data_IF_044228199855
#
_entry.id   IF_044228199855
#
_cell.length_a   1.000
_cell.length_b   1.000
_cell.length_c   1.000
_cell.angle_alpha   90.00
_cell.angle_beta   90.00
_cell.angle_gamma   90.00
#
_symmetry.space_group_name_H-M   'P 1'
#
loop_
_entity.id
_entity.type
_entity.pdbx_description
1 polymer ?
#
# COMPACT_ATOMS: atom_id res chain seq x y z
N UNK A 1 0.72 -64.30 27.43
CA UNK A 1 -0.66 -63.97 26.82
C UNK A 1 -1.53 -62.41 27.75
N UNK A 2 -0.90 -62.23 29.06
CA UNK A 2 -1.24 -60.58 29.49
C UNK A 2 -0.78 -59.53 28.88
N UNK A 3 0.41 -59.57 28.46
CA UNK A 3 1.25 -58.13 27.66
C UNK A 3 -0.05 -57.74 26.48
N UNK A 4 -0.51 -58.40 25.48
CA UNK A 4 -1.46 -58.58 24.93
C UNK A 4 -2.55 -57.48 24.39
N UNK A 5 -3.06 -57.48 26.47
CA UNK A 5 -4.13 -56.56 26.79
C UNK A 5 -3.99 -55.50 26.99
N UNK A 6 -2.86 -54.80 27.37
CA UNK A 6 -2.38 -53.82 28.02
C UNK A 6 -2.21 -52.82 26.63
N UNK A 7 -1.69 -53.34 25.84
CA UNK A 7 -1.15 -52.38 24.33
C UNK A 7 -2.63 -51.97 24.04
N UNK A 8 -4.12 -52.91 24.18
CA UNK A 8 -5.49 -52.15 23.23
C UNK A 8 -5.84 -51.61 24.26
N UNK A 9 -5.80 -51.25 25.63
CA UNK A 9 -6.01 -50.43 26.67
C UNK A 9 -5.25 -49.17 26.50
N UNK A 10 -4.20 -49.18 26.14
CA UNK A 10 -3.67 -47.92 25.72
C UNK A 10 -3.79 -47.08 24.06
N UNK A 11 -4.01 -48.14 23.33
CA UNK A 11 -4.38 -48.11 21.94
C UNK A 11 -5.25 -46.74 21.58
N UNK A 12 -6.47 -47.60 22.33
CA UNK A 12 -8.11 -47.18 22.23
C UNK A 12 -8.03 -45.63 22.52
N UNK A 13 -7.93 -44.96 24.15
CA UNK A 13 -7.83 -43.92 23.96
C UNK A 13 -6.65 -42.73 23.08
N UNK A 14 -5.96 -43.46 22.61
CA UNK A 14 -4.92 -42.47 21.77
C UNK A 14 -5.37 -42.55 20.38
N UNK A 15 -6.34 -43.43 20.09
CA UNK A 15 -7.17 -43.50 18.86
C UNK A 15 -8.46 -42.17 18.88
N UNK A 16 -9.19 -42.50 20.12
CA UNK A 16 -10.03 -41.88 20.82
C UNK A 16 -9.93 -39.85 20.54
N UNK A 17 -8.27 -40.10 21.19
CA UNK A 17 -7.84 -38.33 20.85
C UNK A 17 -7.66 -37.78 19.72
N UNK A 18 -7.35 -38.74 18.84
CA UNK A 18 -6.81 -38.70 17.76
C UNK A 18 -8.16 -38.12 16.68
N UNK A 19 -8.98 -38.53 16.84
CA UNK A 19 -10.59 -38.17 16.15
C UNK A 19 -10.71 -36.46 16.59
N UNK A 20 -10.28 -36.50 18.08
CA UNK A 20 -10.89 -34.89 18.14
C UNK A 20 -9.85 -33.73 18.08
N UNK A 21 -8.73 -34.73 16.88
CA UNK A 21 -7.99 -33.73 16.66
C UNK A 21 -8.02 -32.51 15.74
N UNK A 22 -9.28 -32.58 14.74
CA UNK A 22 -9.96 -31.70 13.94
C UNK A 22 -10.52 -30.38 14.41
N UNK A 23 -10.77 -30.53 15.92
CA UNK A 23 -11.95 -29.18 16.36
C UNK A 23 -10.79 -28.14 17.26
N UNK A 24 -9.67 -28.48 16.97
CA UNK A 24 -8.63 -27.10 18.02
C UNK A 24 -8.53 -26.31 17.08
N UNK A 25 -7.91 -26.51 15.31
CA UNK A 25 -7.83 -25.21 14.27
C UNK A 25 -8.63 -25.16 13.98
N UNK A 26 -9.36 -24.20 13.79
CA UNK A 26 -11.03 -23.73 13.20
C UNK A 26 -10.40 -23.79 11.13
N UNK A 27 -11.29 -23.69 10.50
CA UNK A 27 -11.22 -22.72 9.25
C UNK A 27 -11.59 -21.45 8.90
N UNK A 28 -10.87 -20.91 8.01
CA UNK A 28 -11.24 -19.33 8.04
C UNK A 28 -12.58 -19.40 7.09
N UNK A 29 -13.01 -18.61 7.32
CA UNK A 29 -14.44 -18.31 6.63
C UNK A 29 -14.18 -17.05 6.84
N UNK A 30 -14.41 -16.58 5.32
CA UNK A 30 -14.67 -15.05 5.20
C UNK A 30 -15.89 -14.36 5.69
N UNK A 31 -15.64 -13.31 6.31
CA UNK A 31 -16.74 -12.88 6.90
C UNK A 31 -17.84 -11.95 5.77
N UNK A 32 -19.44 -12.15 6.15
CA UNK A 32 -20.21 -11.52 5.16
C UNK A 32 -20.32 -9.81 5.74
N UNK A 33 -19.31 -9.13 5.05
CA UNK A 33 -19.08 -7.71 5.02
C UNK A 33 -19.50 -6.56 4.56
N UNK A 34 -20.06 -7.13 3.34
CA UNK A 34 -20.37 -6.47 2.06
C UNK A 34 -22.03 -6.74 1.53
N UNK A 35 -22.50 -5.69 1.61
CA UNK A 35 -24.02 -5.24 0.96
C UNK A 35 -23.70 -4.38 0.00
N UNK A 36 -24.80 -5.23 -1.67
CA UNK A 36 -24.54 -4.07 -2.19
C UNK A 36 -25.44 -2.74 -2.44
N UNK A 37 -26.10 -2.25 -1.09
CA UNK A 37 -26.67 -1.69 -0.63
C UNK A 37 -25.50 -0.24 0.03
N UNK A 38 -23.95 -0.59 0.21
CA UNK A 38 -22.81 0.00 0.57
C UNK A 38 -22.75 1.23 -0.69
N UNK A 39 -22.80 0.98 -1.54
CA UNK A 39 -22.11 2.00 -2.90
C UNK A 39 -23.15 3.01 -3.39
N UNK A 40 -23.01 4.13 -2.91
CA UNK A 40 -24.22 5.05 -3.79
C UNK A 40 -23.48 5.08 -5.14
N UNK A 41 -23.99 4.11 -6.13
CA UNK A 41 -23.73 4.17 -7.06
C UNK A 41 -25.31 4.00 -8.68
N UNK A 42 -26.22 4.08 -7.74
CA UNK A 42 -27.95 4.46 -8.03
C UNK A 42 -27.95 5.04 -9.57
N UNK A 43 -26.96 5.68 -9.83
CA UNK A 43 -27.13 6.84 -11.08
C UNK A 43 -26.73 6.07 -12.13
N UNK A 44 -26.07 5.22 -11.99
CA UNK A 44 -24.88 4.96 -13.00
C UNK A 44 -25.43 3.54 -13.67
N UNK A 45 -25.71 3.45 -15.17
CA UNK A 45 -25.59 2.25 -15.93
C UNK A 45 -24.48 0.39 -14.96
N UNK A 46 -25.76 -0.06 -14.52
CA UNK A 46 -24.86 -1.80 -14.01
C UNK A 46 -24.43 -2.10 -15.27
N UNK A 47 -23.49 -1.55 -16.09
CA UNK A 47 -22.63 -3.17 -16.80
C UNK A 47 -21.81 -3.84 -16.29
N UNK A 48 -21.36 -4.70 -17.47
CA UNK A 48 -20.73 -6.03 -16.89
C UNK A 48 -19.17 -5.69 -17.09
N UNK A 49 -18.77 -4.64 -17.65
CA UNK A 49 -17.73 -4.28 -18.33
C UNK A 49 -17.16 -3.51 -17.26
N UNK A 50 -15.84 -3.26 -16.67
CA UNK A 50 -15.31 -2.97 -15.49
C UNK A 50 -13.96 -2.16 -15.76
N UNK A 51 -13.86 -0.82 -15.30
CA UNK A 51 -12.43 -0.50 -15.83
C UNK A 51 -11.29 -0.18 -14.97
N UNK A 52 -11.26 -1.05 -14.52
CA UNK A 52 -10.35 -1.89 -13.64
C UNK A 52 -9.37 -3.12 -14.47
N UNK A 53 -10.26 -3.50 -15.32
CA UNK A 53 -9.59 -4.84 -16.19
C UNK A 53 -8.88 -4.05 -17.63
N UNK A 54 -9.50 -2.83 -17.88
CA UNK A 54 -8.64 -2.22 -18.77
C UNK A 54 -7.42 -1.63 -18.94
N UNK A 55 -6.20 -1.89 -19.45
CA UNK A 55 -4.80 -1.74 -19.00
C UNK A 55 -4.11 -0.50 -18.99
N UNK A 56 -4.29 0.19 -18.17
CA UNK A 56 -3.39 1.83 -17.77
C UNK A 56 -2.63 2.74 -19.00
N UNK A 57 -2.33 1.79 -20.06
CA UNK A 57 -2.03 2.03 -21.47
C UNK A 57 -2.86 2.26 -22.28
N UNK A 58 -4.01 1.96 -22.37
CA UNK A 58 -5.15 2.19 -22.79
C UNK A 58 -6.06 3.70 -22.40
N UNK A 59 -5.95 3.97 -21.33
CA UNK A 59 -6.66 4.79 -20.28
C UNK A 59 -5.71 6.30 -20.64
N UNK A 60 -4.26 5.94 -20.33
CA UNK A 60 -3.25 7.26 -20.47
C UNK A 60 -2.79 6.69 -22.10
N UNK A 61 -3.13 7.94 -22.97
CA UNK A 61 -2.32 7.82 -24.39
C UNK A 61 -1.46 8.31 -24.22
N UNK A 62 -0.86 9.11 -23.73
CA UNK A 62 -0.01 10.38 -23.85
C UNK A 62 1.51 9.69 -23.67
N UNK A 63 2.56 9.88 -24.64
CA UNK A 63 3.42 8.94 -25.02
C UNK A 63 4.41 9.50 -23.88
N UNK A 64 4.67 10.00 -23.25
CA UNK A 64 5.56 10.85 -22.62
C UNK A 64 5.19 10.40 -20.86
N UNK A 65 3.34 10.55 -20.99
CA UNK A 65 3.07 10.19 -19.98
C UNK A 65 3.53 8.64 -19.70
N UNK A 66 3.33 7.80 -20.48
CA UNK A 66 3.06 5.86 -20.68
C UNK A 66 4.95 5.72 -20.34
N UNK A 67 5.55 6.42 -20.81
CA UNK A 67 7.04 6.45 -20.88
C UNK A 67 7.42 6.84 -19.24
N UNK A 68 7.07 8.02 -18.45
CA UNK A 68 7.42 8.12 -16.85
C UNK A 68 6.43 6.56 -16.33
N UNK A 69 5.10 6.62 -16.37
CA UNK A 69 4.67 5.67 -15.48
C UNK A 69 5.54 4.10 -16.23
N UNK A 70 6.13 3.93 -17.09
CA UNK A 70 7.13 2.41 -17.34
C UNK A 70 8.43 2.51 -16.15
N UNK A 71 8.70 4.10 -16.70
CA UNK A 71 10.21 4.27 -15.96
C UNK A 71 9.67 4.12 -14.25
N UNK A 72 8.79 4.90 -13.89
CA UNK A 72 8.09 4.77 -12.20
C UNK A 72 8.38 3.19 -11.71
N UNK A 73 7.44 2.35 -12.51
CA UNK A 73 7.50 1.20 -12.36
C UNK A 73 8.42 0.35 -12.53
N UNK A 74 9.83 0.18 -13.04
CA UNK A 74 10.85 0.02 -12.94
C UNK A 74 11.79 0.18 -11.96
N UNK A 75 11.99 2.04 -11.52
CA UNK A 75 12.70 2.52 -10.49
C UNK A 75 12.69 2.84 -9.50
N UNK A 76 11.03 2.93 -9.19
CA UNK A 76 10.43 3.65 -8.17
C UNK A 76 10.88 2.85 -7.05
N UNK A 77 11.23 3.62 -5.59
CA UNK A 77 12.34 3.06 -4.62
C UNK A 77 10.27 2.28 -3.74
N UNK A 78 9.81 2.71 -3.32
CA UNK A 78 8.51 2.24 -2.73
C UNK A 78 8.32 0.84 -3.67
N UNK A 79 8.23 0.36 -4.47
CA UNK A 79 8.36 -0.59 -5.69
C UNK A 79 9.35 -1.96 -4.97
N UNK A 80 10.52 -0.98 -5.66
CA UNK A 80 11.59 -1.62 -4.90
C UNK A 80 11.48 -2.34 -3.33
N UNK A 81 10.85 -1.54 -2.78
CA UNK A 81 10.97 -2.04 -0.95
C UNK A 81 9.31 -3.06 -1.29
N UNK A 82 8.76 -2.73 -1.95
CA UNK A 82 7.51 -3.83 -1.75
C UNK A 82 7.90 -5.21 -2.59
N UNK A 83 8.90 -5.34 -2.92
CA UNK A 83 9.52 -6.44 -3.65
C UNK A 83 10.20 -7.18 -2.57
N UNK A 84 11.21 -6.60 -2.07
CA UNK A 84 12.02 -6.83 -0.77
C UNK A 84 11.42 -7.32 0.26
N UNK A 85 10.27 -6.88 0.72
CA UNK A 85 8.80 -7.57 1.30
C UNK A 85 8.40 -8.76 1.15
N UNK A 86 8.21 -9.20 -0.38
CA UNK A 86 7.59 -10.41 -1.11
C UNK A 86 8.75 -11.14 -0.86
N UNK A 87 10.08 -11.00 -1.09
CA UNK A 87 10.73 -12.01 -0.99
C UNK A 87 11.28 -12.03 0.35
N UNK A 88 10.84 -11.99 1.67
CA UNK A 88 11.19 -11.86 2.68
C UNK A 88 9.73 -12.87 3.22
N UNK A 89 8.55 -12.55 2.68
CA UNK A 89 7.48 -13.50 3.11
C UNK A 89 7.97 -14.52 2.55
N UNK A 90 8.33 -14.54 1.32
CA UNK A 90 8.01 -15.86 0.35
C UNK A 90 9.29 -16.68 1.75
N UNK A 91 10.47 -16.06 1.87
CA UNK A 91 11.52 -16.93 2.94
C UNK A 91 10.89 -17.35 4.35
N UNK A 92 9.82 -17.05 4.88
CA UNK A 92 9.26 -17.19 6.17
C UNK A 92 8.24 -18.86 5.34
N UNK A 93 7.61 -18.13 4.22
CA UNK A 93 6.66 -19.39 3.89
C UNK A 93 7.31 -20.59 3.75
N UNK A 94 8.66 -20.64 2.84
CA UNK A 94 9.61 -22.04 2.70
C UNK A 94 9.89 -22.29 4.01
N UNK A 95 9.93 -21.34 5.07
CA UNK A 95 9.88 -22.16 6.70
C UNK A 95 8.90 -22.77 7.03
N UNK A 96 7.95 -22.11 7.28
CA UNK A 96 6.42 -22.58 7.51
C UNK A 96 6.37 -24.02 6.90
N UNK A 97 6.81 -24.82 5.45
CA UNK A 97 6.44 -25.67 4.70
C UNK A 97 7.25 -26.70 5.40
N UNK A 98 9.12 -26.20 6.08
CA UNK A 98 9.89 -27.30 6.67
C UNK A 98 9.56 -27.40 7.94
N UNK A 99 8.26 -26.69 8.60
CA UNK A 99 8.18 -26.63 9.87
C UNK A 99 7.58 -28.70 10.41
N UNK A 100 7.39 -29.32 8.90
CA UNK A 100 6.91 -30.65 9.25
C UNK A 100 8.21 -31.52 9.66
N UNK A 101 9.32 -31.09 8.97
CA UNK A 101 10.59 -31.82 9.24
C UNK A 101 11.18 -31.69 10.47
N UNK A 102 12.19 -32.85 10.82
CA UNK A 102 12.74 -32.54 12.35
C UNK A 102 13.94 -31.37 11.81
N UNK A 103 14.14 -31.32 12.92
CA UNK A 103 15.20 -30.06 13.46
C UNK A 103 16.82 -30.91 13.46
N UNK A 104 17.60 -31.04 12.98
CA UNK A 104 18.68 -31.78 13.26
C UNK A 104 20.00 -30.40 13.78
N UNK A 105 20.63 -30.93 15.14
CA UNK A 105 21.64 -30.03 15.68
C UNK A 105 22.88 -30.64 16.08
N UNK A 106 23.72 -30.16 15.67
CA UNK A 106 25.42 -30.77 16.40
C UNK A 106 26.16 -30.23 17.21
N UNK A 107 26.28 -31.16 17.86
CA UNK A 107 26.81 -30.66 19.63
C UNK A 107 28.09 -31.15 19.78
N UNK A 108 29.53 -30.53 20.03
CA UNK A 108 30.84 -30.53 20.30
C UNK A 108 30.85 -30.00 21.94
N UNK A 109 31.20 -30.67 22.88
CA UNK A 109 31.23 -29.99 24.52
C UNK A 109 32.21 -31.12 24.99
N UNK A 110 32.84 -30.26 25.79
CA UNK A 110 33.80 -30.66 27.08
C UNK A 110 33.53 -30.38 28.25
N UNK A 111 32.89 -31.17 29.28
CA UNK A 111 32.50 -31.23 30.49
C UNK A 111 33.80 -31.37 31.61
N UNK A 112 33.96 -30.63 32.02
CA UNK A 112 35.22 -30.65 33.18
C UNK A 112 33.88 -30.27 34.36
N UNK A 113 33.98 -31.22 35.41
CA UNK A 113 33.45 -31.57 36.78
C UNK A 113 33.89 -31.67 38.03
N UNK A 114 34.29 -30.78 38.98
CA UNK A 114 34.99 -31.02 40.38
C UNK A 114 33.82 -31.47 41.17
N UNK A 115 34.04 -32.89 41.47
CA UNK A 115 33.09 -33.62 42.25
C UNK A 115 33.53 -32.94 44.03
N UNK A 116 32.31 -33.21 44.53
CA UNK A 116 31.96 -32.47 45.87
C UNK A 116 32.42 -34.18 46.92
N UNK A 117 33.39 -34.30 47.66
CA UNK A 117 33.84 -35.59 48.21
C UNK A 117 32.25 -36.33 49.16
N UNK A 118 31.96 -35.53 49.10
CA UNK A 118 29.90 -35.84 49.48
C UNK A 118 29.36 -36.27 48.93
N UNK A 119 29.28 -36.67 47.17
CA UNK A 119 28.80 -37.02 45.99
C UNK A 119 28.81 -38.29 45.90
N UNK A 120 27.73 -38.63 45.03
CA UNK A 120 27.99 -40.48 44.79
C UNK A 120 29.15 -41.11 44.40
N UNK A 121 29.85 -39.85 43.18
CA UNK A 121 30.90 -40.90 42.82
C UNK A 121 32.50 -40.06 43.62
N UNK A 122 32.38 -38.66 44.41
CA UNK A 122 33.03 -37.80 44.78
C UNK A 122 34.10 -38.59 45.83
N UNK A 123 33.75 -39.40 46.23
CA UNK A 123 34.73 -40.69 47.20
C UNK A 123 35.91 -41.36 46.48
N UNK A 124 35.30 -41.21 44.94
CA UNK A 124 36.38 -42.37 44.03
C UNK A 124 36.86 -41.43 43.21
N UNK A 125 36.46 -40.22 42.84
CA UNK A 125 36.97 -39.49 41.52
C UNK A 125 36.59 -37.59 42.17
N UNK A 126 38.13 -37.32 42.33
CA UNK A 126 37.90 -35.63 42.54
C UNK A 126 37.33 -34.85 41.69
N UNK A 127 37.72 -35.11 40.42
CA UNK A 127 37.17 -34.75 39.23
C UNK A 127 36.92 -35.39 37.81
N UNK A 128 35.82 -35.38 36.92
CA UNK A 128 35.52 -35.69 35.86
C UNK A 128 35.81 -34.94 34.76
N UNK A 129 36.42 -35.32 33.37
CA UNK A 129 36.66 -34.47 31.79
C UNK A 129 35.54 -35.61 31.13
N UNK A 130 34.59 -35.16 30.63
CA UNK A 130 33.71 -35.52 29.68
C UNK A 130 33.88 -34.82 28.44
N UNK A 131 34.07 -35.73 27.18
CA UNK A 131 34.43 -34.90 26.50
C UNK A 131 32.94 -35.95 25.00
N UNK A 132 32.19 -34.79 24.12
CA UNK A 132 31.05 -35.31 23.75
C UNK A 132 30.72 -34.91 22.06
N UNK A 133 30.59 -35.53 21.48
CA UNK A 133 30.58 -34.86 19.93
C UNK A 133 29.16 -35.82 19.39
N UNK A 134 28.03 -35.15 19.04
CA UNK A 134 26.78 -35.84 18.77
C UNK A 134 26.01 -34.99 18.26
N UNK A 135 25.21 -35.88 17.86
CA UNK A 135 23.96 -34.79 16.85
C UNK A 135 22.75 -35.07 17.58
N UNK A 136 21.87 -34.29 17.73
CA UNK A 136 20.30 -34.62 18.13
C UNK A 136 19.14 -33.83 17.36
N UNK A 137 18.29 -34.76 16.62
CA UNK A 137 16.95 -34.51 15.91
C UNK A 137 15.86 -34.69 16.86
N UNK A 138 15.20 -33.64 16.29
CA UNK A 138 13.57 -33.25 17.44
C UNK A 138 12.53 -32.40 16.16
N UNK A 139 11.72 -33.72 16.46
CA UNK A 139 10.44 -33.35 15.40
C UNK A 139 9.30 -33.36 16.30
N UNK A 140 8.43 -32.70 16.28
CA UNK A 140 6.94 -32.00 16.91
C UNK A 140 5.54 -32.77 15.79
N UNK A 141 4.97 -33.46 16.27
CA UNK A 141 3.82 -33.85 15.78
C UNK A 141 2.92 -32.94 15.83
N UNK A 142 2.18 -32.73 14.71
CA UNK A 142 1.69 -31.75 14.52
C UNK A 142 -0.19 -32.27 14.47
N UNK A 143 -0.72 -32.51 15.70
CA UNK A 143 -1.72 -33.60 16.28
C UNK A 143 -2.77 -32.13 16.37
N UNK A 144 -2.19 -30.72 16.59
CA UNK A 144 -3.35 -30.27 17.26
C UNK A 144 -3.61 -29.19 16.17
N UNK A 145 -3.05 -29.04 14.82
CA UNK A 145 -2.25 -28.14 13.92
C UNK A 145 -1.75 -26.51 14.08
N UNK A 146 -0.83 -27.13 14.72
CA UNK A 146 0.01 -25.79 15.16
C UNK A 146 0.63 -25.51 14.02
N UNK A 147 1.39 -26.79 13.59
CA UNK A 147 2.60 -26.27 12.55
C UNK A 147 1.29 -26.18 10.98
N UNK A 148 0.49 -26.39 11.01
CA UNK A 148 -0.38 -26.59 10.03
C UNK A 148 -0.63 -24.96 10.07
N UNK A 149 -1.19 -24.38 10.86
CA UNK A 149 -1.87 -23.11 10.93
C UNK A 149 -0.55 -22.28 10.95
N UNK A 150 0.71 -22.57 11.55
CA UNK A 150 1.99 -21.68 11.25
C UNK A 150 1.83 -21.49 9.91
N UNK A 151 1.86 -22.76 8.79
CA UNK A 151 1.79 -23.02 7.55
C UNK A 151 1.06 -21.55 6.76
N UNK A 152 -0.33 -21.68 7.20
CA UNK A 152 -1.63 -20.62 6.62
C UNK A 152 -0.93 -19.51 7.10
N UNK A 153 -0.55 -19.08 8.52
CA UNK A 153 -0.02 -17.91 8.17
C UNK A 153 0.73 -17.41 7.64
N UNK A 154 2.34 -18.07 7.35
CA UNK A 154 2.90 -17.53 6.65
C UNK A 154 2.57 -17.18 5.00
N UNK A 155 1.66 -18.30 4.72
CA UNK A 155 0.95 -18.47 3.03
C UNK A 155 0.29 -17.02 3.00
N UNK A 156 -0.44 -16.85 4.33
CA UNK A 156 -1.40 -15.71 4.43
C UNK A 156 -0.84 -14.29 3.68
N UNK A 157 0.50 -14.43 5.10
CA UNK A 157 1.38 -13.14 4.75
C UNK A 157 1.97 -12.68 3.25
N UNK A 158 2.87 -14.09 2.99
CA UNK A 158 2.69 -14.43 1.57
C UNK A 158 1.87 -13.44 0.53
N UNK A 159 0.80 -13.97 0.59
CA UNK A 159 -0.44 -13.39 0.05
C UNK A 159 -0.45 -12.11 -0.01
N UNK A 160 -0.46 -11.35 1.19
CA UNK A 160 -1.14 -10.45 1.83
C UNK A 160 0.15 -9.29 0.99
N UNK A 161 1.57 -9.47 0.62
CA UNK A 161 2.64 -9.12 0.39
C UNK A 161 2.75 -8.89 -1.21
N UNK A 162 2.28 -10.12 -1.55
CA UNK A 162 1.63 -9.77 -3.00
C UNK A 162 0.88 -8.81 -3.02
N UNK A 163 -0.70 -8.45 -2.61
CA UNK A 163 -1.60 -7.81 -3.11
C UNK A 163 -1.04 -6.62 -2.38
N UNK A 164 -0.14 -6.51 -1.57
CA UNK A 164 0.24 -4.86 -1.45
C UNK A 164 1.30 -4.73 -2.08
N UNK A 165 2.31 -5.15 -2.79
CA UNK A 165 3.00 -4.61 -3.75
C UNK A 165 1.98 -4.59 -5.52
N UNK A 166 1.27 -4.81 -5.21
CA UNK A 166 0.02 -4.70 -6.32
C UNK A 166 -0.29 -2.98 -6.38
N UNK A 167 -1.15 -3.06 -4.74
CA UNK A 167 -1.35 -1.43 -4.38
C UNK A 167 -0.58 -0.50 -4.25
N UNK A 168 0.91 -1.05 -4.37
CA UNK A 168 1.64 0.05 -4.47
C UNK A 168 2.06 0.95 -6.15
N UNK A 169 1.81 -0.45 -6.94
CA UNK A 169 2.31 -0.29 -8.25
C UNK A 169 0.60 0.77 -8.77
N UNK A 170 -0.37 0.10 -8.31
CA UNK A 170 -1.89 0.89 -8.75
C UNK A 170 -1.57 2.46 -8.22
N UNK A 171 -1.07 2.65 -7.30
CA UNK A 171 -0.82 3.85 -6.49
C UNK A 171 0.04 5.13 -7.13
N UNK A 172 1.04 4.52 -7.55
CA UNK A 172 2.38 5.16 -8.13
C UNK A 172 1.61 5.37 -9.64
N UNK A 173 1.15 4.75 -10.42
CA UNK A 173 0.66 5.25 -12.07
C UNK A 173 -0.27 6.36 -11.66
N UNK A 174 -1.30 6.11 -10.60
CA UNK A 174 -1.89 7.02 -10.55
C UNK A 174 -1.39 8.54 -9.52
N UNK A 175 -0.02 8.17 -9.14
CA UNK A 175 0.45 9.41 -8.13
C UNK A 175 1.13 10.01 -9.66
N UNK A 176 1.84 9.63 -10.77
CA UNK A 176 2.13 9.92 -11.73
C UNK A 176 1.27 10.64 -12.16
N UNK A 177 0.37 9.83 -12.70
CA UNK A 177 -0.56 10.30 -13.92
C UNK A 177 -1.34 12.03 -13.40
N UNK A 178 -1.63 11.80 -12.15
CA UNK A 178 -2.08 13.02 -11.36
C UNK A 178 -0.76 14.06 -11.13
N UNK A 179 0.05 13.74 -11.04
CA UNK A 179 1.19 15.37 -11.15
C UNK A 179 1.54 15.81 -12.48
N UNK A 180 1.95 14.68 -13.04
CA UNK A 180 1.64 15.08 -14.76
C UNK A 180 1.07 16.13 -15.42
N UNK A 181 -0.68 15.47 -15.13
CA UNK A 181 -1.85 16.36 -15.61
C UNK A 181 -1.98 17.75 -14.82
N UNK A 182 -1.08 17.66 -13.50
CA UNK A 182 -0.89 18.78 -12.67
C UNK A 182 -0.05 19.74 -13.54
N UNK A 183 1.09 19.51 -13.56
CA UNK A 183 1.98 19.81 -14.46
C UNK A 183 1.76 20.82 -15.37
N UNK A 184 0.84 20.02 -16.70
CA UNK A 184 0.63 20.42 -18.09
C UNK A 184 -0.24 21.93 -17.77
N UNK A 185 -1.55 21.54 -16.54
CA UNK A 185 -2.29 22.70 -15.84
C UNK A 185 -1.23 24.07 -15.64
N UNK A 186 -0.14 23.70 -14.82
CA UNK A 186 0.50 24.79 -14.14
C UNK A 186 1.08 25.61 -15.16
N UNK A 187 1.72 25.04 -16.55
CA UNK A 187 2.24 25.13 -17.66
C UNK A 187 1.41 26.21 -18.20
N UNK A 188 -0.12 25.72 -18.77
CA UNK A 188 -0.84 26.84 -19.65
C UNK A 188 -1.13 27.83 -18.65
N UNK A 189 -1.53 27.84 -17.46
CA UNK A 189 -1.50 28.95 -16.50
C UNK A 189 -0.41 29.98 -16.28
N UNK A 190 0.84 29.47 -16.45
CA UNK A 190 1.91 30.60 -16.97
C UNK A 190 2.09 30.85 -18.11
N UNK A 191 1.68 30.17 -18.99
CA UNK A 191 1.76 30.96 -20.62
C UNK A 191 0.50 31.59 -20.48
N UNK A 192 -0.85 31.29 -20.18
CA UNK A 192 -1.94 32.23 -19.92
C UNK A 192 -1.44 34.10 -19.32
N UNK A 193 -0.74 33.92 -17.84
CA UNK A 193 -0.03 35.03 -16.82
C UNK A 193 0.77 35.21 -17.85
N UNK A 194 1.93 34.83 -18.62
CA UNK A 194 2.89 35.40 -19.39
C UNK A 194 2.13 36.45 -20.19
N UNK A 195 0.99 36.00 -21.26
CA UNK A 195 0.53 36.75 -22.15
C UNK A 195 -0.07 38.07 -21.40
N UNK A 196 -0.57 37.50 -20.41
CA UNK A 196 -1.45 38.77 -19.55
C UNK A 196 -0.06 40.07 -19.12
N UNK A 197 0.60 39.42 -18.38
CA UNK A 197 1.54 40.46 -18.10
C UNK A 197 1.95 41.45 -19.46
N UNK A 198 2.50 40.53 -20.69
CA UNK A 198 2.42 41.45 -21.50
C UNK A 198 1.38 42.69 -22.29
N UNK A 199 0.35 42.29 -22.32
CA UNK A 199 -0.97 42.76 -22.44
C UNK A 199 -0.95 43.90 -21.73
N UNK A 200 -0.62 43.55 -20.10
CA UNK A 200 -0.55 44.61 -18.93
C UNK A 200 0.52 45.91 -19.14
N UNK A 201 1.31 45.42 -19.85
CA UNK A 201 2.42 46.21 -19.98
C UNK A 201 2.16 46.87 -21.05
N UNK A 202 2.19 47.02 -22.17
CA UNK A 202 1.45 47.72 -23.09
C UNK A 202 -0.14 48.80 -23.23
N UNK A 203 -0.80 47.92 -21.87
CA UNK A 203 -1.83 48.90 -21.41
C UNK A 203 -1.12 49.72 -20.43
N UNK A 204 -0.38 49.78 -19.43
CA UNK A 204 0.46 50.84 -18.82
C UNK A 204 0.93 51.74 -19.81
N UNK A 205 1.99 51.40 -20.97
CA UNK A 205 2.42 52.42 -21.57
C UNK A 205 1.19 53.46 -22.24
N UNK A 206 0.48 52.85 -22.85
CA UNK A 206 -0.97 53.53 -23.70
C UNK A 206 -1.79 54.48 -22.46
N UNK A 207 -1.98 54.21 -21.39
CA UNK A 207 -2.63 54.95 -20.10
C UNK A 207 -1.91 56.01 -20.01
N UNK A 208 -0.29 55.75 -19.43
CA UNK A 208 0.72 56.82 -18.99
C UNK A 208 0.28 57.68 -20.23
N UNK A 209 0.59 57.57 -21.96
CA UNK A 209 0.46 58.77 -22.97
C UNK A 209 -0.90 58.94 -22.55
N UNK A 210 -1.92 58.24 -22.57
CA UNK A 210 -3.25 58.91 -22.44
C UNK A 210 -2.97 59.94 -20.98
N UNK A 211 -3.16 59.58 -20.08
CA UNK A 211 -2.64 60.88 -18.50
C UNK A 211 -2.16 61.82 -19.07
N UNK A 212 -0.72 62.24 -19.96
CA UNK A 212 0.03 63.17 -20.55
C UNK A 212 -0.76 63.71 -21.38
N UNK A 213 -2.03 63.35 -22.21
CA UNK A 213 -2.78 63.74 -23.21
C UNK A 213 -3.94 64.37 -22.36
N UNK A 214 -4.25 64.45 -20.83
CA UNK A 214 -4.72 64.57 -20.16
C UNK A 214 -6.07 63.87 -20.34
N UNK A 215 -6.19 63.27 -21.23
CA UNK A 215 -7.36 61.73 -20.70
C UNK A 215 -7.47 60.85 -20.21
N UNK A 216 -6.31 60.71 -18.98
CA UNK A 216 -7.00 59.25 -17.60
C UNK A 216 -5.65 60.61 -16.44
N UNK A 217 -6.45 59.84 -15.34
CA UNK A 217 -5.93 60.40 -14.23
C UNK A 217 -4.44 59.89 -13.79
N UNK A 218 -3.58 60.32 -12.65
CA UNK A 218 -3.00 59.64 -12.19
C UNK A 218 -3.38 58.37 -11.69
N UNK A 219 -4.43 58.10 -11.28
CA UNK A 219 -4.86 56.86 -10.36
C UNK A 219 -5.53 56.10 -11.77
N UNK A 220 -5.49 55.86 -12.43
CA UNK A 220 -5.74 55.19 -13.28
C UNK A 220 -4.31 54.64 -13.85
N UNK A 221 -3.38 55.23 -13.78
CA UNK A 221 -2.34 54.74 -14.31
C UNK A 221 -1.33 53.93 -13.46
N UNK A 222 -1.71 54.55 -11.82
CA UNK A 222 -1.17 53.84 -10.79
C UNK A 222 -2.14 52.28 -10.35
N UNK A 223 -3.37 52.50 -10.91
CA UNK A 223 -4.20 51.18 -10.54
C UNK A 223 -3.91 50.21 -12.09
N UNK A 224 -3.57 50.62 -12.96
CA UNK A 224 -2.68 50.00 -14.22
C UNK A 224 -1.22 49.32 -13.80
N UNK A 225 -0.55 49.78 -13.25
CA UNK A 225 0.76 49.64 -12.68
C UNK A 225 0.52 48.59 -11.55
N UNK A 226 -0.21 48.50 -10.59
CA UNK A 226 -0.83 47.35 -9.47
C UNK A 226 -0.94 46.39 -9.76
N UNK A 227 -2.00 46.18 -11.22
CA UNK A 227 -2.29 44.76 -11.98
C UNK A 227 -1.00 44.33 -12.32
N UNK A 228 -0.12 44.97 -13.41
CA UNK A 228 0.82 44.46 -13.64
C UNK A 228 1.49 43.77 -12.76
N UNK A 229 2.07 44.60 -11.79
CA UNK A 229 2.91 43.40 -10.42
C UNK A 229 1.67 42.54 -9.87
N UNK A 230 0.97 42.49 -9.55
CA UNK A 230 -0.21 41.38 -9.39
C UNK A 230 0.05 40.19 -10.66
N UNK A 231 -0.14 40.02 -11.68
CA UNK A 231 -0.11 39.38 -11.94
C UNK A 231 1.39 38.73 -12.63
N UNK A 232 2.88 39.68 -12.80
CA UNK A 232 4.20 39.46 -12.05
C UNK A 232 4.02 38.55 -11.15
N UNK A 233 3.47 38.77 -9.94
CA UNK A 233 3.53 37.92 -8.42
C UNK A 233 2.94 36.77 -8.73
N UNK A 234 1.56 36.17 -9.54
CA UNK A 234 1.35 35.08 -9.90
C UNK A 234 2.13 34.28 -10.88
N UNK A 235 3.23 34.77 -11.66
CA UNK A 235 3.54 34.12 -12.53
C UNK A 235 5.07 33.78 -11.64
N UNK A 236 5.30 34.42 -10.74
CA UNK A 236 6.49 33.97 -9.70
C UNK A 236 5.55 32.33 -8.64
N UNK A 237 4.99 33.00 -8.43
CA UNK A 237 4.34 31.60 -7.40
C UNK A 237 3.82 30.57 -8.31
N UNK A 238 3.71 30.51 -9.86
CA UNK A 238 3.48 29.07 -10.40
C UNK A 238 4.45 28.50 -11.16
N UNK A 239 5.48 29.18 -11.25
CA UNK A 239 6.87 29.32 -11.42
C UNK A 239 7.30 28.46 -10.48
N UNK A 240 7.10 28.21 -8.93
CA UNK A 240 7.72 28.22 -7.57
C UNK A 240 6.69 26.60 -7.55
N UNK A 241 5.49 26.34 -7.98
CA UNK A 241 4.80 25.52 -8.02
C UNK A 241 5.15 24.67 -8.29
N UNK A 242 5.34 25.01 -10.16
CA UNK A 242 5.56 23.85 -10.99
C UNK A 242 7.05 23.11 -10.54
N UNK A 243 7.85 24.53 -10.41
CA UNK A 243 9.68 23.80 -9.97
C UNK A 243 9.46 22.84 -8.82
N UNK A 244 8.70 22.76 -7.60
CA UNK A 244 8.38 21.82 -6.73
C UNK A 244 7.65 20.97 -6.66
N UNK A 245 7.04 20.77 -7.67
CA UNK A 245 6.13 19.68 -8.28
C UNK A 245 6.82 18.87 -9.21
N UNK A 246 7.92 19.55 -10.40
CA UNK A 246 8.70 18.15 -11.14
C UNK A 246 10.09 17.65 -10.11
N UNK A 247 10.32 18.10 -8.81
CA UNK A 247 10.86 17.62 -7.88
C UNK A 247 10.03 16.67 -7.60
N UNK A 248 8.73 16.49 -6.90
CA UNK A 248 8.26 15.87 -6.55
C UNK A 248 8.43 14.70 -7.27
N UNK A 249 7.63 14.86 -8.97
CA UNK A 249 7.55 14.02 -9.68
C UNK A 249 8.63 12.76 -10.10
N UNK A 250 9.76 14.07 -9.93
CA UNK A 250 11.57 12.92 -10.25
C UNK A 250 11.53 12.11 -8.93
N UNK A 251 10.91 12.00 -7.95
CA UNK A 251 10.81 10.98 -6.84
C UNK A 251 10.23 10.05 -7.01
N UNK A 252 8.96 10.29 -7.66
CA UNK A 252 8.21 9.67 -8.24
C UNK A 252 8.77 8.19 -9.03
N UNK A 253 9.85 9.06 -9.91
CA UNK A 253 10.11 7.92 -10.77
C UNK A 253 11.71 7.26 -10.19
N UNK A 254 12.11 7.40 -9.29
CA UNK A 254 13.35 7.00 -8.37
C UNK A 254 14.39 7.53 -8.88
N UNK A 255 14.51 9.19 -9.54
CA UNK A 255 15.91 10.11 -9.92
C UNK A 255 15.69 10.96 -9.02
N UNK A 256 16.82 11.92 -9.14
CA UNK A 256 17.44 13.29 -9.00
C UNK A 256 16.76 14.01 -9.31
N UNK A 257 16.03 15.28 -8.61
CA UNK A 257 15.11 16.34 -9.03
C UNK A 257 15.55 17.05 -10.38
N UNK A 258 14.62 17.06 -11.17
CA UNK A 258 15.40 17.48 -12.85
C UNK A 258 13.94 18.11 -13.48
N UNK A 259 14.52 18.53 -14.54
CA UNK A 259 13.10 19.03 -15.25
C UNK A 259 12.38 18.42 -15.91
N UNK A 260 11.21 17.92 -16.42
CA UNK A 260 10.28 16.88 -16.76
C UNK A 260 9.57 17.58 -18.03
N UNK A 261 10.16 17.04 -19.08
CA UNK A 261 9.40 17.04 -20.56
C UNK A 261 8.07 16.88 -20.06
N UNK A 262 7.31 17.34 -21.12
CA UNK A 262 6.01 17.19 -20.97
C UNK A 262 4.84 17.80 -22.39
N UNK A 263 4.11 17.57 -22.63
CA UNK A 263 2.90 18.00 -24.19
C UNK A 263 2.18 18.85 -23.29
N UNK A 264 1.22 19.52 -24.09
CA UNK A 264 0.76 20.55 -23.92
C UNK A 264 -1.37 19.89 -23.01
N UNK A 265 -1.69 20.59 -22.36
CA UNK A 265 -2.64 20.33 -21.57
C UNK A 265 -4.41 19.69 -22.74
N UNK A 266 -3.85 21.44 -23.94
CA UNK A 266 -4.83 20.73 -24.80
C UNK A 266 -5.05 19.40 -25.41
N UNK A 267 -3.79 18.91 -25.34
CA UNK A 267 -3.52 17.58 -26.24
C UNK A 267 -4.77 16.56 -25.34
N UNK A 268 -4.64 16.91 -24.21
CA UNK A 268 -5.02 15.64 -23.28
C UNK A 268 -6.69 15.09 -23.35
N UNK A 269 -6.70 14.49 -24.16
CA UNK A 269 -8.32 13.33 -24.36
C UNK A 269 -8.96 12.26 -23.68
N UNK A 270 -9.52 12.20 -22.90
CA UNK A 270 -10.47 11.24 -22.52
C UNK A 270 -11.24 10.85 -22.72
N UNK A 271 -10.65 9.46 -23.86
CA UNK A 271 -11.06 8.62 -24.93
C UNK A 271 -12.01 7.19 -24.01
N UNK A 272 -11.52 6.72 -22.99
CA UNK A 272 -12.07 5.70 -22.54
C UNK A 272 -13.51 6.23 -22.17
N UNK A 273 -14.64 5.46 -22.27
CA UNK A 273 -16.09 5.56 -21.84
C UNK A 273 -16.24 4.65 -20.21
N UNK A 274 -16.58 5.56 -19.58
CA UNK A 274 -16.58 5.25 -18.03
C UNK A 274 -17.53 4.03 -17.77
N UNK A 275 -17.18 3.08 -17.37
CA UNK A 275 -17.52 1.66 -17.07
C UNK A 275 -17.29 1.58 -15.85
N UNK A 276 -18.18 1.40 -14.95
CA UNK A 276 -18.02 1.42 -13.53
C UNK A 276 -18.20 -0.34 -12.95
N UNK A 277 -18.99 -1.15 -13.61
CA UNK A 277 -18.58 -2.59 -13.11
C UNK A 277 -19.71 -2.58 -12.20
N UNK A 278 -19.88 -3.94 -11.64
CA UNK A 278 -20.89 -4.39 -10.11
C UNK A 278 -20.18 -4.06 -9.08
N UNK A 279 -20.35 -3.26 -7.81
CA UNK A 279 -19.73 -2.79 -7.11
C UNK A 279 -19.20 -4.32 -6.22
N UNK A 280 -19.92 -5.51 -5.98
CA UNK A 280 -19.16 -6.73 -5.55
C UNK A 280 -18.02 -7.23 -6.33
N UNK A 281 -17.87 -7.30 -7.85
CA UNK A 281 -16.70 -7.42 -8.54
C UNK A 281 -15.34 -6.39 -7.90
N UNK A 282 -15.85 -4.88 -7.86
CA UNK A 282 -14.93 -4.07 -7.13
C UNK A 282 -13.61 -4.71 -5.78
N UNK A 283 -14.39 -4.95 -5.01
CA UNK A 283 -13.19 -5.30 -3.50
C UNK A 283 -12.97 -6.86 -4.36
N UNK A 284 -12.74 -7.20 -5.18
CA UNK A 284 -12.37 -8.77 -5.62
C UNK A 284 -10.64 -8.15 -6.67
N UNK A 285 -11.17 -6.71 -7.05
CA UNK A 285 -9.95 -5.99 -8.17
C UNK A 285 -8.73 -5.23 -7.32
N UNK A 286 -9.29 -4.96 -5.65
CA UNK A 286 -8.59 -3.75 -5.73
C UNK A 286 -7.50 -4.36 -4.33
N UNK A 287 -5.99 -4.34 -5.16
CA UNK A 287 -5.18 -5.21 -3.82
C UNK A 287 -4.90 -4.75 -2.52
N UNK A 288 -5.38 -3.84 -2.27
CA UNK A 288 -5.13 -3.07 -0.75
C UNK A 288 -6.64 -3.88 0.12
N UNK A 289 -7.54 -3.96 -0.63
CA UNK A 289 -8.79 -4.80 0.02
C UNK A 289 -8.14 -6.03 0.46
N UNK A 290 -7.72 -6.67 -0.84
CA UNK A 290 -7.49 -8.32 -0.79
C UNK A 290 -6.04 -8.48 0.26
N UNK A 291 -5.13 -7.48 0.49
CA UNK A 291 -4.10 -7.27 1.64
C UNK A 291 -4.55 -7.36 2.96
N UNK A 292 -6.03 -6.44 3.15
CA UNK A 292 -6.53 -6.69 4.50
C UNK A 292 -7.26 -7.78 4.66
N UNK A 293 -7.57 -8.32 3.59
CA UNK A 293 -8.00 -9.50 3.83
C UNK A 293 -7.02 -10.51 4.41
N UNK A 294 -5.84 -11.02 3.65
CA UNK A 294 -4.99 -11.91 3.80
C UNK A 294 -3.89 -11.54 5.04
N UNK A 295 -4.09 -10.29 5.54
CA UNK A 295 -3.67 -9.75 6.64
C UNK A 295 -4.61 -10.46 8.02
N UNK A 296 -6.09 -10.32 7.76
CA UNK A 296 -7.20 -10.67 8.84
C UNK A 296 -7.16 -12.38 8.85
N UNK A 297 -6.82 -13.07 7.41
CA UNK A 297 -6.61 -14.83 7.27
C UNK A 297 -4.99 -14.88 8.08
N UNK A 298 -3.90 -14.92 8.09
CA UNK A 298 -2.91 -14.31 8.98
C UNK A 298 -3.31 -14.08 10.57
N UNK A 299 -3.93 -13.20 10.86
CA UNK A 299 -4.30 -12.71 12.52
C UNK A 299 -5.20 -14.51 12.95
N UNK A 300 -5.92 -14.67 12.16
CA UNK A 300 -6.75 -15.77 12.47
C UNK A 300 -6.28 -16.86 12.70
N UNK A 301 -5.16 -17.73 12.09
CA UNK A 301 -4.26 -18.81 11.75
C UNK A 301 -3.23 -18.66 12.97
N UNK A 302 -2.88 -17.40 13.04
CA UNK A 302 -1.84 -17.02 14.49
C UNK A 302 -2.77 -17.32 15.46
N UNK A 303 -3.97 -17.12 16.00
CA UNK A 303 -4.65 -17.40 16.94
C UNK A 303 -5.24 -19.16 17.37
N UNK A 304 -5.24 -20.07 15.90
CA UNK A 304 -4.89 -20.79 16.09
C UNK A 304 -3.84 -21.60 16.40
N UNK A 305 -2.94 -20.95 16.31
CA UNK A 305 -1.31 -21.59 16.98
C UNK A 305 -1.55 -20.92 18.77
N UNK A 306 -1.92 -19.88 18.57
CA UNK A 306 -2.02 -19.87 19.81
C UNK A 306 -2.88 -20.60 21.14
N UNK A 307 -4.16 -20.95 20.37
CA UNK A 307 -5.05 -22.03 21.06
C UNK A 307 -4.49 -23.33 21.04
N UNK A 308 -3.78 -23.77 20.18
CA UNK A 308 -2.92 -25.34 20.11
C UNK A 308 -2.01 -25.43 20.70
N UNK A 309 -1.23 -24.12 21.92
CA UNK A 309 -0.94 -24.22 23.09
C UNK A 309 -1.30 -24.61 24.63
N UNK A 310 -2.62 -24.58 24.23
CA UNK A 310 -3.37 -25.43 25.53
C UNK A 310 -3.26 -26.92 25.48
N UNK A 311 -3.02 -27.54 24.66
CA UNK A 311 -2.69 -29.08 24.59
C UNK A 311 -1.32 -29.31 24.86
N UNK A 312 -1.23 -30.75 25.05
CA UNK A 312 0.00 -31.68 25.20
C UNK A 312 0.76 -31.39 23.76
N UNK A 313 1.74 -31.21 23.37
CA UNK A 313 2.90 -31.22 22.55
C UNK A 313 3.83 -32.74 22.58
N UNK A 314 3.55 -33.09 21.22
CA UNK A 314 4.13 -34.66 21.45
C UNK A 314 5.63 -34.79 20.14
N UNK A 315 6.70 -34.66 21.19
CA UNK A 315 8.33 -34.55 20.68
C UNK A 315 8.97 -36.04 20.75
N UNK A 316 9.23 -35.96 19.82
CA UNK A 316 10.13 -37.26 19.43
C UNK A 316 11.77 -36.98 18.68
N UNK A 317 12.69 -36.71 19.84
CA UNK A 317 14.14 -36.65 20.48
C UNK A 317 15.17 -37.91 19.72
N UNK A 318 15.43 -37.99 19.09
CA UNK A 318 16.89 -38.75 18.75
C UNK A 318 18.18 -37.84 18.87
N UNK A 319 18.96 -38.70 19.66
CA UNK A 319 20.52 -38.18 19.91
C UNK A 319 21.47 -39.26 19.62
N UNK A 320 22.54 -39.39 18.97
CA UNK A 320 23.48 -40.21 18.86
C UNK A 320 25.34 -39.48 18.10
N UNK A 321 25.94 -40.09 18.84
CA UNK A 321 27.60 -39.67 18.79
C UNK A 321 28.39 -40.49 19.26
N UNK A 322 29.59 -39.17 20.01
CA UNK A 322 30.70 -40.05 20.69
C UNK A 322 30.72 -39.26 22.14
N UNK A 323 30.66 -40.40 22.80
CA UNK A 323 31.23 -39.80 23.85
C UNK A 323 32.19 -40.29 25.31
N UNK A 324 33.19 -39.55 25.95
CA UNK A 324 34.13 -40.34 26.24
C UNK A 324 34.81 -39.34 27.79
N UNK A 325 35.34 -40.39 28.41
CA UNK A 325 36.25 -39.21 29.80
C UNK A 325 37.43 -39.53 29.43
N UNK A 326 38.33 -39.57 27.82
CA UNK A 326 39.29 -39.29 27.82
C UNK A 326 39.55 -38.79 26.30
N UNK A 327 39.76 -37.54 25.77
CA UNK A 327 39.53 -37.06 24.41
C UNK A 327 40.27 -37.99 23.28
N UNK A 328 41.67 -39.31 23.81
CA UNK A 328 41.80 -39.88 22.90
C UNK A 328 40.88 -40.89 22.01
N UNK A 329 40.00 -41.30 23.23
CA UNK A 329 38.69 -42.74 23.35
C UNK A 329 37.83 -42.06 22.63
N UNK A 330 37.73 -40.58 22.47
CA UNK A 330 35.92 -40.18 21.86
C UNK A 330 35.95 -40.36 21.10
N UNK A 331 37.07 -40.86 19.75
CA UNK A 331 36.22 -41.54 18.24
C UNK A 331 36.62 -42.60 18.41
N UNK A 332 36.81 -43.74 19.50
CA UNK A 332 36.45 -45.04 19.47
C UNK A 332 35.07 -45.41 19.51
N UNK A 333 34.84 -46.98 18.73
CA UNK A 333 33.62 -47.77 18.43
C UNK A 333 32.60 -47.79 19.60
N UNK A 334 33.34 -47.86 21.05
CA UNK A 334 32.98 -48.03 22.20
C UNK A 334 32.53 -47.05 22.77
N UNK A 335 32.86 -46.06 22.92
CA UNK A 335 32.35 -44.42 22.70
C UNK A 335 31.38 -43.89 22.05
N UNK A 336 30.62 -44.88 21.46
CA UNK A 336 29.24 -44.59 20.35
C UNK A 336 28.36 -45.14 21.60
N UNK A 337 27.42 -43.73 21.43
CA UNK A 337 25.49 -43.66 22.35
C UNK A 337 24.51 -43.29 21.26
N UNK A 338 23.81 -43.89 21.25
CA UNK A 338 22.19 -43.59 20.58
C UNK A 338 21.18 -43.54 21.70
N UNK A 339 20.29 -42.29 22.01
CA UNK A 339 19.48 -42.20 22.63
C UNK A 339 18.18 -41.62 21.68
N UNK A 340 17.09 -42.52 21.93
CA UNK A 340 15.90 -42.08 21.52
C UNK A 340 14.71 -41.87 22.25
N UNK A 341 13.97 -40.71 22.77
CA UNK A 341 12.90 -40.54 23.66
C UNK A 341 11.27 -39.62 22.97
N UNK A 342 10.65 -40.63 23.01
CA UNK A 342 9.08 -39.65 22.69
C UNK A 342 8.68 -39.60 24.39
N UNK A 343 8.37 -37.87 24.04
CA UNK A 343 7.96 -37.48 25.14
C UNK A 343 6.48 -36.58 24.46
N UNK A 344 5.39 -36.59 26.01
CA UNK A 344 4.52 -35.82 25.49
C UNK A 344 4.26 -34.30 26.72
N UNK A 345 4.47 -33.35 26.56
CA UNK A 345 5.08 -32.58 27.60
C UNK A 345 3.48 -31.15 27.14
N UNK A 346 3.30 -30.93 28.74
CA UNK A 346 2.08 -29.83 28.91
C UNK A 346 2.41 -28.86 30.39
N UNK A 347 2.56 -27.99 29.75
CA UNK A 347 2.51 -26.60 31.02
C UNK A 347 1.04 -27.09 31.55
N UNK A 348 1.49 -27.84 33.11
CA UNK A 348 0.41 -27.31 33.79
C UNK A 348 0.30 -25.76 34.77
N UNK A 349 1.61 -24.95 35.22
CA UNK A 349 1.70 -23.14 35.59
C UNK A 349 2.41 -23.20 34.66
N UNK A 350 2.69 -21.73 34.41
CA UNK A 350 3.50 -21.19 33.64
C UNK A 350 3.62 -19.66 33.53
N UNK A 351 3.00 -19.32 34.57
CA UNK A 351 2.68 -17.78 35.05
C UNK A 351 1.37 -16.78 33.84
N UNK A 352 0.37 -17.83 33.57
CA UNK A 352 -0.39 -16.94 32.58
C UNK A 352 0.13 -16.97 31.33
N UNK A 353 1.56 -17.40 30.84
CA UNK A 353 2.17 -16.71 29.82
C UNK A 353 0.91 -17.60 28.37
N UNK A 354 0.60 -18.77 28.20
CA UNK A 354 -0.28 -19.40 27.42
C UNK A 354 -1.69 -18.76 26.89
N UNK A 355 -2.31 -18.70 28.39
CA UNK A 355 -3.50 -17.52 28.13
C UNK A 355 -3.68 -16.52 27.51
N UNK A 356 -2.47 -15.85 28.16
CA UNK A 356 -2.05 -14.20 27.41
C UNK A 356 -2.31 -14.29 26.25
N UNK A 357 -0.92 -15.11 25.29
CA UNK A 357 -0.81 -15.32 23.87
C UNK A 357 -1.95 -15.32 23.92
N UNK A 358 -2.69 -16.20 23.97
CA UNK A 358 -4.22 -16.83 23.32
C UNK A 358 -5.16 -15.33 22.96
N UNK A 359 -5.17 -14.47 24.63
CA UNK A 359 -5.87 -13.51 24.65
C UNK A 359 -5.47 -12.56 23.50
N UNK A 360 -4.07 -12.10 23.33
CA UNK A 360 -3.50 -11.20 22.47
C UNK A 360 -3.94 -11.42 21.15
N UNK A 361 -3.96 -12.74 20.71
CA UNK A 361 -4.37 -12.99 19.56
C UNK A 361 -5.77 -13.11 18.75
N UNK A 362 -6.63 -13.26 20.06
CA UNK A 362 -8.01 -12.76 19.77
C UNK A 362 -8.02 -11.68 19.50
N UNK A 363 -7.41 -10.66 20.56
CA UNK A 363 -7.56 -8.71 19.99
C UNK A 363 -6.62 -8.55 18.79
N UNK A 364 -5.76 -9.47 18.76
CA UNK A 364 -5.13 -8.77 17.21
C UNK A 364 -5.94 -9.46 16.05
N UNK A 365 -6.14 -10.49 16.08
CA UNK A 365 -7.61 -11.05 15.24
C UNK A 365 -8.92 -10.27 14.68
N UNK A 366 -9.36 -9.60 15.73
CA UNK A 366 -10.79 -8.80 16.29
C UNK A 366 -10.24 -7.49 15.14
N UNK A 367 -8.87 -6.81 15.77
CA UNK A 367 -8.15 -5.75 15.19
C UNK A 367 -8.09 -5.89 13.77
N UNK A 368 -7.73 -6.84 12.86
CA UNK A 368 -7.66 -7.47 11.88
C UNK A 368 -8.73 -7.45 10.97
N UNK A 369 -9.66 -7.93 11.84
CA UNK A 369 -11.05 -8.14 10.87
C UNK A 369 -11.80 -6.90 10.85
N UNK A 370 -11.97 -5.62 11.69
CA UNK A 370 -11.97 -4.73 12.10
C UNK A 370 -11.34 -3.76 10.90
N UNK A 371 -10.04 -3.73 10.71
CA UNK A 371 -9.05 -3.38 9.75
C UNK A 371 -9.91 -3.65 7.84
N UNK A 372 -10.36 -4.81 8.26
CA UNK A 372 -10.65 -5.32 6.69
C UNK A 372 -12.46 -5.18 6.36
N UNK A 373 -12.92 -4.51 7.47
CA UNK A 373 -13.99 -3.65 7.01
C UNK A 373 -14.03 -2.14 7.07
N UNK A 374 -12.65 -1.53 7.63
CA UNK A 374 -12.70 -0.48 7.39
C UNK A 374 -11.85 -0.19 5.89
N UNK A 375 -10.90 -1.09 5.17
CA UNK A 375 -10.49 -1.23 3.79
C UNK A 375 -11.61 -1.14 2.87
N UNK A 376 -13.14 -2.37 3.11
CA UNK A 376 -14.16 -2.17 2.63
C UNK A 376 -14.74 -1.05 2.74
N UNK A 377 -14.89 -0.54 3.72
CA UNK A 377 -15.52 0.76 3.42
C UNK A 377 -15.36 2.00 2.87
N UNK A 378 -14.05 2.16 3.19
CA UNK A 378 -13.00 3.16 2.44
C UNK A 378 -12.63 2.80 1.22
N UNK A 379 -12.73 1.97 0.48
CA UNK A 379 -12.79 1.47 -0.69
C UNK A 379 -14.21 2.14 -1.40
N UNK A 380 -15.56 1.28 -0.63
CA UNK A 380 -16.95 2.04 -1.38
C UNK A 380 -16.69 3.85 -0.95
N UNK A 381 -16.63 4.57 -0.20
CA UNK A 381 -16.94 5.50 -0.17
C UNK A 381 -15.82 6.25 -1.70
N UNK A 382 -14.06 5.93 -1.77
CA UNK A 382 -13.34 6.60 -2.77
C UNK A 382 -14.42 6.39 -4.42
N UNK A 383 -14.61 5.31 -4.40
CA UNK A 383 -15.25 4.73 -5.80
C UNK A 383 -16.31 6.00 -5.69
N UNK A 384 -17.75 6.05 -4.98
CA UNK A 384 -18.56 7.06 -4.93
C UNK A 384 -18.05 8.49 -4.62
N UNK A 385 -16.90 9.35 -4.27
CA UNK A 385 -16.30 10.16 -4.12
C UNK A 385 -15.87 10.42 -5.54
N UNK A 386 -15.10 9.39 -6.29
CA UNK A 386 -14.73 9.67 -7.45
C UNK A 386 -15.32 10.16 -8.72
N UNK A 387 -16.44 9.14 -8.21
CA UNK A 387 -17.17 9.21 -9.67
C UNK A 387 -18.54 10.50 -9.81
N UNK A 388 -18.68 10.98 -8.24
CA UNK A 388 -19.32 11.77 -8.29
C UNK A 388 -18.68 13.32 -8.82
N UNK A 389 -17.15 13.12 -8.29
CA UNK A 389 -15.99 14.05 -8.80
C UNK A 389 -16.05 14.28 -9.90
N UNK A 390 -15.86 13.35 -10.74
CA UNK A 390 -16.33 13.40 -12.11
C UNK A 390 -16.93 13.66 -12.98
N UNK A 391 -18.76 13.74 -12.38
CA UNK A 391 -19.56 14.60 -12.98
C UNK A 391 -19.47 15.78 -12.86
N UNK A 392 -19.43 16.15 -11.49
CA UNK A 392 -19.44 17.38 -11.04
C UNK A 392 -18.30 18.09 -12.00
N UNK A 393 -17.11 17.57 -12.15
CA UNK A 393 -16.04 18.31 -13.22
C UNK A 393 -16.63 18.70 -14.70
N UNK A 394 -17.29 17.51 -14.95
CA UNK A 394 -17.72 17.65 -16.32
C UNK A 394 -18.62 18.84 -16.26
N UNK A 395 -19.33 19.05 -15.48
CA UNK A 395 -20.67 20.14 -15.89
C UNK A 395 -19.78 21.25 -15.44
N UNK A 396 -19.19 21.16 -14.61
CA UNK A 396 -18.20 22.70 -13.89
C UNK A 396 -17.09 23.14 -15.26
N UNK A 397 -16.86 22.71 -16.07
CA UNK A 397 -16.47 22.67 -17.23
C UNK A 397 -17.15 23.45 -18.43
N UNK A 398 -18.05 23.14 -18.69
CA UNK A 398 -19.05 24.00 -19.64
C UNK A 398 -19.79 25.45 -18.65
N UNK A 399 -19.82 25.29 -17.71
CA UNK A 399 -19.77 26.62 -16.29
C UNK A 399 -19.07 27.41 -17.10
N UNK A 400 -17.49 27.05 -16.18
CA UNK A 400 -16.56 27.72 -16.76
C UNK A 400 -16.55 28.72 -17.84
N UNK A 401 -16.51 27.40 -18.78
CA UNK A 401 -16.67 27.71 -20.24
C UNK A 401 -17.17 29.33 -20.68
N UNK A 402 -18.11 29.29 -20.35
CA UNK A 402 -19.54 29.99 -20.84
C UNK A 402 -19.07 31.27 -19.69
N UNK A 403 -18.73 30.98 -18.25
CA UNK A 403 -18.10 32.08 -17.44
C UNK A 403 -17.00 33.01 -18.53
N UNK A 404 -16.23 32.47 -18.81
CA UNK A 404 -14.80 33.13 -19.24
C UNK A 404 -15.26 33.85 -20.90
N UNK A 405 -16.32 32.96 -21.40
CA UNK A 405 -16.59 33.41 -22.81
C UNK A 405 -17.35 35.00 -22.79
N UNK A 406 -17.99 34.94 -21.67
CA UNK A 406 -18.43 36.33 -21.17
C UNK A 406 -17.66 37.11 -21.15
N UNK A 407 -16.76 37.35 -19.67
CA UNK A 407 -15.87 37.67 -19.00
C UNK A 407 -14.91 38.58 -20.42
N UNK A 408 -14.46 37.54 -20.96
CA UNK A 408 -13.74 37.88 -22.22
C UNK A 408 -14.40 38.68 -23.36
N UNK A 409 -15.74 38.50 -23.67
CA UNK A 409 -16.38 39.54 -24.74
C UNK A 409 -16.70 40.92 -23.83
N UNK A 410 -16.84 40.76 -22.99
CA UNK A 410 -17.07 41.95 -21.86
C UNK A 410 -15.70 42.55 -21.86
N UNK A 411 -14.95 42.14 -21.40
CA UNK A 411 -13.14 42.78 -22.55
C UNK A 411 -13.31 43.49 -23.39
N UNK A 412 -13.79 43.08 -24.45
CA UNK A 412 -14.19 43.56 -26.02
C UNK A 412 -14.30 44.69 -25.65
N UNK A 413 -15.81 44.61 -25.16
CA UNK A 413 -16.99 45.43 -25.32
C UNK A 413 -16.43 46.76 -24.83
N UNK A 414 -15.97 46.14 -23.35
CA UNK A 414 -15.65 47.38 -22.57
C UNK A 414 -13.88 48.27 -22.92
N UNK A 415 -13.00 47.90 -23.75
CA UNK A 415 -12.07 48.16 -24.52
C UNK A 415 -12.52 49.26 -25.61
N UNK A 416 -13.65 48.71 -26.27
CA UNK A 416 -13.89 49.44 -27.09
C UNK A 416 -15.12 50.49 -27.06
N UNK A 417 -15.85 50.62 -25.55
CA UNK A 417 -16.33 51.63 -25.13
C UNK A 417 -15.21 53.11 -25.06
N UNK A 418 -14.28 52.39 -23.87
CA UNK A 418 -13.00 52.96 -23.61
C UNK A 418 -12.99 53.57 -24.57
N UNK A 419 -12.22 52.95 -25.74
CA UNK A 419 -11.66 53.83 -26.70
C UNK A 419 -12.87 55.13 -27.64
N UNK A 420 -13.87 54.65 -27.09
CA UNK A 420 -15.36 55.81 -28.01
C UNK A 420 -15.66 56.71 -26.82
N UNK A 421 -15.03 56.83 -26.27
CA UNK A 421 -15.58 57.85 -24.58
C UNK A 421 -16.53 57.57 -23.88
N UNK A 422 -17.37 56.28 -23.90
CA UNK A 422 -18.58 56.10 -23.23
C UNK A 422 -18.30 54.92 -21.78
N UNK A 423 -17.06 54.64 -21.63
CA UNK A 423 -17.19 53.66 -20.78
C UNK A 423 -15.55 54.45 -19.45
N UNK A 424 -15.37 54.10 -18.59
CA UNK A 424 -14.34 54.55 -17.77
C UNK A 424 -13.93 53.43 -17.84
N UNK A 425 -12.24 53.70 -17.38
CA UNK A 425 -10.88 52.93 -17.54
C UNK A 425 -10.77 51.69 -16.46
N UNK A 426 -11.60 51.88 -14.84
CA UNK A 426 -11.93 51.41 -14.14
C UNK A 426 -12.52 49.87 -14.66
N UNK A 427 -13.79 50.14 -15.54
CA UNK A 427 -14.70 49.26 -16.18
C UNK A 427 -13.72 47.90 -17.05
N UNK A 428 -12.66 48.39 -17.62
CA UNK A 428 -11.86 47.69 -18.61
C UNK A 428 -10.91 46.93 -17.46
N UNK A 429 -10.55 47.62 -16.64
CA UNK A 429 -9.72 46.31 -15.67
C UNK A 429 -10.14 45.42 -14.73
N UNK A 430 -11.37 46.16 -14.42
CA UNK A 430 -12.50 44.93 -13.73
C UNK A 430 -12.46 43.62 -14.77
N UNK A 431 -13.31 44.06 -15.90
CA UNK A 431 -13.04 42.59 -17.11
C UNK A 431 -12.27 42.56 -17.07
N UNK A 432 -10.75 42.93 -17.66
CA UNK A 432 -9.48 41.87 -17.86
C UNK A 432 -9.30 41.12 -16.77
N UNK A 433 -9.28 41.69 -15.06
CA UNK A 433 -8.84 40.86 -14.35
C UNK A 433 -9.74 39.87 -14.27
N UNK A 434 -10.87 39.92 -14.39
CA UNK A 434 -12.00 39.02 -14.02
C UNK A 434 -11.91 37.52 -15.51
N UNK A 435 -11.74 38.26 -16.38
CA UNK A 435 -11.43 36.98 -17.77
C UNK A 435 -9.88 36.08 -17.63
N UNK A 436 -8.82 37.23 -16.67
CA UNK A 436 -7.38 36.09 -16.09
C UNK A 436 -8.43 35.13 -15.25
N UNK A 437 -8.91 35.32 -14.24
CA UNK A 437 -9.36 34.73 -13.14
C UNK A 437 -10.26 33.63 -13.56
N UNK A 438 -10.94 34.39 -14.64
CA UNK A 438 -12.01 32.67 -15.20
C UNK A 438 -11.52 31.93 -16.20
N UNK A 439 -10.48 32.38 -16.80
CA UNK A 439 -9.11 31.65 -17.66
C UNK A 439 -8.46 30.35 -16.96
N UNK A 440 -8.35 31.36 -15.56
CA UNK A 440 -7.22 30.24 -14.74
C UNK A 440 -7.70 29.09 -13.94
N UNK A 441 -9.22 29.82 -13.94
CA UNK A 441 -10.34 28.27 -12.94
C UNK A 441 -10.65 27.75 -13.94
N UNK A 442 -10.45 27.63 -15.37
CA UNK A 442 -10.93 27.01 -16.64
C UNK A 442 -10.18 25.89 -16.96
N UNK A 443 -8.64 26.17 -16.56
CA UNK A 443 -7.69 25.33 -16.90
C UNK A 443 -7.75 24.72 -15.44
N UNK A 444 -8.45 25.08 -14.10
CA UNK A 444 -8.05 24.07 -13.17
C UNK A 444 -9.43 23.17 -12.99
N UNK A 445 -10.52 23.38 -14.21
CA UNK A 445 -11.54 22.61 -13.95
C UNK A 445 -10.70 21.85 -15.25
N UNK A 446 -10.27 21.40 -15.98
CA UNK A 446 -9.66 20.74 -16.97
C UNK A 446 -8.92 19.82 -16.29
N UNK A 447 -7.99 20.41 -15.58
CA UNK A 447 -7.00 19.46 -14.62
C UNK A 447 -7.86 18.76 -14.09
N UNK A 448 -8.97 18.85 -12.54
CA UNK A 448 -9.90 18.19 -11.85
C UNK A 448 -10.85 17.34 -12.69
N UNK A 449 -11.03 17.37 -14.06
CA UNK A 449 -11.74 16.16 -14.23
C UNK A 449 -10.88 15.34 -14.78
N UNK A 450 -9.55 15.42 -15.40
CA UNK A 450 -8.59 14.45 -15.77
C UNK A 450 -7.93 13.46 -14.34
N UNK A 451 -7.65 14.51 -13.19
CA UNK A 451 -7.45 14.23 -11.60
C UNK A 451 -8.74 13.47 -10.86
N UNK A 452 -10.05 13.43 -11.75
CA UNK A 452 -11.11 12.39 -11.28
C UNK A 452 -11.15 11.43 -11.96
N UNK A 453 -10.75 11.35 -12.88
CA UNK A 453 -10.57 10.01 -14.08
C UNK A 453 -9.64 8.92 -12.83
N UNK A 454 -8.66 9.84 -13.28
CA UNK A 454 -7.18 8.66 -12.53
C UNK A 454 -7.48 8.31 -11.34
N UNK A 455 -8.64 9.25 -10.18
CA UNK A 455 -8.76 8.50 -8.66
C UNK A 455 -9.91 7.40 -8.93
N UNK A 456 -10.91 8.02 -9.89
CA UNK A 456 -11.62 6.63 -10.37
C UNK A 456 -10.97 5.01 -10.71
N UNK A 457 -10.07 5.58 -11.77
CA UNK A 457 -9.27 4.29 -12.36
C UNK A 457 -8.62 3.67 -11.00
N UNK A 458 -7.90 4.90 -9.73
CA UNK A 458 -7.37 3.83 -9.09
C UNK A 458 -8.51 3.15 -8.13
N UNK A 459 -9.55 4.12 -7.56
CA UNK A 459 -10.33 3.84 -7.07
C UNK A 459 -11.40 2.77 -7.30
N UNK A 460 -11.37 2.17 -8.59
CA UNK A 460 -12.02 0.42 -8.92
C UNK A 460 -10.96 -0.50 -9.17
N UNK A 461 -9.47 -0.36 -8.60
CA UNK A 461 -8.23 -1.22 -8.69
C UNK A 461 -7.43 -1.40 -10.20
N UNK A 462 -7.60 -0.53 -10.83
CA UNK A 462 -7.42 -0.18 -11.93
C UNK A 462 -5.35 -0.55 -11.67
N UNK A 463 -4.48 -0.55 -12.51
CA UNK A 463 -3.11 -0.28 -13.18
C UNK A 463 -2.24 -1.23 -12.83
N UNK A 464 -2.68 -2.04 -11.63
CA UNK A 464 -1.54 -3.43 -11.74
C UNK A 464 -1.90 -4.42 -12.36
N UNK A 465 -2.56 -4.69 -13.27
CA UNK A 465 -2.73 -5.90 -14.65
C UNK A 465 -1.61 -5.70 -15.31
#
# INVERSE_FOLDING_TARGET
MKKLKLYKFILAPVVLLSLQACFVAKDYEQPDVVKEEHYRTDTFPKDSLNMANVSWREIFTDPLLTGYIEEGLENNIDIRIAVQQVIAAEAYLKQGKLGYFPTLNTNAQITHQELSANSQFGSLFSSIDQYELSGSLSWEADIWGKIRSTKRAFQARYLQSKAAHQAVKTRLIADIASTYYQLLALDEQIRITEQTIENRRTSLETTSALKEAGNVTEVGVKQTEAQLYTAMAILVDLKKQERLLENFFAILLGEAPMQIERTDLAEQEITTQLHIGVPVQLLRNRPDVIAAEYNFVNAFELTNVARSEFYPSLTLTAAGGFQSLDIKELLDPNSLFATLVGGLAQPVFNGRRIRTAYEVSLAEQEQARLNFRQSILTASREVSDALYSYEAATEKIDIKQKEFDAYDTATEYSEELLNNGFANYLEVLTARENALNSRLDLINAHYNQLEAMVNLYQALGGGWQ
#
